data_IF_102728210157
#
_entry.id   IF_102728210157
#
_cell.length_a   1.000
_cell.length_b   1.000
_cell.length_c   1.000
_cell.angle_alpha   90.00
_cell.angle_beta   90.00
_cell.angle_gamma   90.00
#
_symmetry.space_group_name_H-M   'P 1'
#
loop_
_entity.id
_entity.type
_entity.pdbx_description
1 polymer ?
#
# COMPACT_ATOMS: atom_id res chain seq x y z
N UNK A 1 5.17 6.14 0.79
CA UNK A 1 6.56 4.90 -0.04
C UNK A 1 4.91 4.32 -0.78
N UNK A 2 5.70 3.54 -2.30
CA UNK A 2 5.45 3.19 -3.48
C UNK A 2 5.64 1.86 -3.02
N UNK A 3 6.08 1.22 -3.68
CA UNK A 3 6.59 -0.43 -3.60
C UNK A 3 7.18 -1.02 -2.70
N UNK A 4 7.89 -0.38 -1.41
CA UNK A 4 8.69 -0.81 -0.70
C UNK A 4 7.59 -0.84 0.48
N UNK A 5 6.73 -0.43 0.60
CA UNK A 5 5.35 -1.10 1.84
C UNK A 5 5.01 -2.44 1.47
N UNK A 6 5.30 -3.21 0.41
CA UNK A 6 5.17 -4.73 0.67
C UNK A 6 6.60 -5.66 1.44
N UNK A 7 7.63 -4.79 1.35
CA UNK A 7 8.61 -5.29 2.50
C UNK A 7 8.23 -6.15 3.86
N UNK A 8 7.29 -5.21 4.57
CA UNK A 8 6.89 -6.02 5.97
C UNK A 8 5.93 -7.10 5.63
N UNK A 9 4.87 -7.27 4.38
CA UNK A 9 4.41 -8.43 4.01
C UNK A 9 5.35 -9.61 3.95
N UNK A 10 6.51 -9.72 3.37
CA UNK A 10 7.36 -10.45 3.58
C UNK A 10 7.98 -11.23 5.00
N UNK A 11 8.64 -9.99 5.63
CA UNK A 11 8.90 -9.95 7.31
C UNK A 11 7.89 -10.65 8.09
N UNK A 12 6.72 -10.27 7.82
CA UNK A 12 5.61 -11.21 8.43
C UNK A 12 5.27 -12.21 7.94
N UNK A 13 4.95 -12.57 7.13
CA UNK A 13 4.90 -14.34 6.26
C UNK A 13 5.94 -15.26 6.87
N UNK A 14 6.94 -14.22 7.15
CA UNK A 14 8.49 -15.59 7.66
C UNK A 14 8.14 -15.75 9.40
N UNK A 15 7.32 -15.10 10.20
CA UNK A 15 6.95 -14.94 11.39
C UNK A 15 5.83 -16.04 11.46
N UNK A 16 4.96 -15.87 10.26
CA UNK A 16 3.64 -16.02 10.57
C UNK A 16 2.92 -16.57 9.37
N UNK A 17 3.95 -17.78 9.18
CA UNK A 17 3.75 -18.53 7.54
C UNK A 17 2.32 -18.98 7.79
N UNK A 18 1.31 -19.22 8.77
CA UNK A 18 -0.25 -20.10 8.30
C UNK A 18 -0.77 -19.22 7.88
N UNK A 19 -0.67 -17.74 7.91
CA UNK A 19 -1.15 -16.17 7.08
C UNK A 19 -0.71 -16.61 5.91
N UNK A 20 -1.42 -16.49 4.80
CA UNK A 20 -1.25 -16.17 3.50
C UNK A 20 -0.03 -15.05 3.20
N UNK A 21 0.95 -15.22 2.46
CA UNK A 21 1.37 -14.02 1.93
C UNK A 21 0.57 -13.13 1.05
N UNK A 22 -0.32 -13.42 0.00
CA UNK A 22 -1.02 -12.90 -0.80
C UNK A 22 -2.30 -11.77 0.35
N UNK A 23 -2.86 -12.52 1.18
CA UNK A 23 -3.54 -11.77 2.49
C UNK A 23 -2.59 -10.66 3.11
N UNK A 24 -1.52 -10.64 3.80
CA UNK A 24 -0.28 -10.12 3.62
C UNK A 24 0.28 -8.86 3.19
N UNK A 25 0.06 -8.91 1.62
CA UNK A 25 0.52 -7.71 0.42
C UNK A 25 -0.70 -6.83 0.54
N UNK A 26 -2.52 -7.39 0.28
CA UNK A 26 -3.40 -6.37 0.29
C UNK A 26 -3.27 -5.84 1.69
N UNK A 27 -3.12 -6.50 3.00
CA UNK A 27 -3.14 -5.74 4.10
C UNK A 27 -2.09 -4.81 3.97
N UNK A 28 -0.70 -5.10 3.67
CA UNK A 28 0.39 -4.03 3.57
C UNK A 28 -0.33 -2.22 2.54
N UNK A 29 -1.09 -2.37 1.98
CA UNK A 29 -1.58 -1.54 0.99
C UNK A 29 -3.02 -0.90 1.16
N UNK A 30 -3.94 -1.63 2.03
CA UNK A 30 -5.28 -1.83 2.70
C UNK A 30 -5.17 -0.25 1.87
N UNK A 31 -4.78 0.99 2.98
CA UNK A 31 -4.54 1.84 2.84
C UNK A 31 -4.63 2.90 1.68
N UNK A 32 -3.76 2.20 1.19
CA UNK A 32 -3.53 3.31 -0.48
C UNK A 32 -5.15 2.37 -1.40
N UNK A 33 -5.58 1.52 -1.32
CA UNK A 33 -6.38 1.27 -1.82
C UNK A 33 -7.48 1.40 -1.28
N UNK A 34 -7.76 2.15 -0.23
CA UNK A 34 -8.82 2.40 0.43
C UNK A 34 -9.27 4.27 -0.29
N UNK A 35 -8.04 4.90 0.04
CA UNK A 35 -7.85 6.19 -0.56
C UNK A 35 -7.66 6.32 -2.14
N UNK A 36 -7.34 5.49 -2.78
CA UNK A 36 -7.91 5.48 -4.29
C UNK A 36 -9.39 4.93 -4.46
N UNK A 37 -9.64 4.29 -3.76
CA UNK A 37 -11.20 3.76 -3.85
C UNK A 37 -12.25 5.35 -3.33
N UNK A 38 -11.66 6.23 -2.44
CA UNK A 38 -12.96 7.06 -1.83
C UNK A 38 -12.51 8.23 -3.22
N UNK A 39 -11.33 8.60 -3.92
CA UNK A 39 -10.90 9.40 -5.01
C UNK A 39 -11.72 9.04 -6.28
N UNK A 40 -11.73 7.68 -6.31
CA UNK A 40 -11.99 7.24 -7.62
C UNK A 40 -14.00 7.55 -7.56
N UNK A 41 -14.18 7.05 -6.39
CA UNK A 41 -15.98 7.00 -6.06
C UNK A 41 -16.17 8.80 -6.15
N UNK A 42 -15.75 9.55 -6.01
CA UNK A 42 -15.64 10.90 -5.25
C UNK A 42 -15.38 11.59 -7.10
N UNK A 43 -14.80 10.47 -8.44
CA UNK A 43 -14.83 11.19 -9.55
C UNK A 43 -16.05 10.38 -9.60
N UNK A 44 -16.86 9.74 -10.12
CA UNK A 44 -17.63 9.15 -10.50
C UNK A 44 -18.73 9.84 -10.30
N UNK A 45 -19.31 9.93 -8.71
CA UNK A 45 -20.37 10.54 -8.17
C UNK A 45 -20.09 11.86 -8.32
N UNK A 46 -19.02 12.72 -8.65
CA UNK A 46 -19.17 14.18 -8.17
C UNK A 46 -18.23 14.79 -8.81
N UNK A 47 -17.67 14.12 -9.96
CA UNK A 47 -16.71 14.78 -10.94
C UNK A 47 -15.83 15.86 -10.07
N UNK A 48 -15.10 15.19 -9.15
CA UNK A 48 -14.22 16.28 -8.49
C UNK A 48 -14.52 17.53 -7.76
N UNK A 49 -15.93 17.84 -8.35
CA UNK A 49 -16.54 18.94 -7.44
C UNK A 49 -16.41 19.18 -6.06
N UNK A 50 -15.21 19.82 -5.68
CA UNK A 50 -15.53 20.11 -4.05
C UNK A 50 -15.69 21.00 -3.06
N UNK A 51 -15.85 22.28 -4.15
CA UNK A 51 -15.45 23.71 -3.26
C UNK A 51 -17.15 24.30 -3.85
N UNK A 52 -17.81 24.42 -2.70
CA UNK A 52 -18.98 25.33 -1.77
C UNK A 52 -20.27 25.23 -2.16
N UNK A 53 -21.20 24.76 -1.34
CA UNK A 53 -22.62 24.09 -1.79
C UNK A 53 -23.29 23.24 -2.23
N UNK A 54 -22.61 22.14 -3.02
CA UNK A 54 -23.25 21.46 -4.28
C UNK A 54 -23.22 20.36 -3.34
N UNK A 55 -23.94 19.13 -3.83
CA UNK A 55 -24.65 18.14 -3.25
C UNK A 55 -23.71 16.90 -3.08
N UNK A 56 -21.94 17.30 -3.41
CA UNK A 56 -21.61 16.45 -2.86
C UNK A 56 -20.58 16.21 -1.48
N UNK A 57 -21.37 16.96 -0.23
CA UNK A 57 -20.88 16.35 1.10
C UNK A 57 -21.30 14.87 1.10
N UNK A 58 -20.85 13.47 -0.10
CA UNK A 58 -21.19 12.18 0.32
C UNK A 58 -19.56 12.11 0.95
N UNK A 59 -20.26 10.72 1.42
CA UNK A 59 -18.77 10.25 2.44
C UNK A 59 -17.72 9.75 1.50
N UNK A 60 -18.28 9.68 0.09
CA UNK A 60 -17.46 8.80 -1.24
C UNK A 60 -16.30 10.21 -0.91
N UNK A 61 -16.28 11.56 -0.98
CA UNK A 61 -15.35 11.95 -1.14
C UNK A 61 -14.47 13.27 0.10
N UNK A 62 -14.36 12.10 0.97
CA UNK A 62 -13.85 12.22 2.46
C UNK A 62 -11.80 12.54 1.90
N UNK A 63 -11.70 12.19 0.74
CA UNK A 63 -10.42 11.61 0.44
C UNK A 63 -10.17 12.31 -0.96
N UNK A 64 -9.56 12.92 -1.21
CA UNK A 64 -8.62 13.56 -2.49
C UNK A 64 -7.26 13.98 -2.26
N UNK A 65 -6.83 14.49 -2.94
CA UNK A 65 -5.63 15.34 -3.65
C UNK A 65 -5.58 16.78 -4.23
N UNK A 66 -4.91 17.54 -3.76
CA UNK A 66 -5.02 18.59 -4.48
C UNK A 66 -3.42 19.28 -5.23
N UNK A 67 -3.60 19.72 -6.19
CA UNK A 67 -2.00 20.27 -7.12
C UNK A 67 -1.10 21.43 -6.20
N UNK A 68 -0.10 21.11 -5.84
CA UNK A 68 0.93 22.11 -5.34
C UNK A 68 1.78 22.27 -6.49
N UNK A 69 1.58 23.81 -7.33
CA UNK A 69 2.24 24.04 -8.18
C UNK A 69 3.40 23.97 -7.80
N UNK A 70 3.80 24.99 -6.55
CA UNK A 70 5.08 25.36 -6.09
C UNK A 70 6.21 24.12 -5.97
N UNK A 71 5.44 22.92 -5.93
CA UNK A 71 6.08 21.80 -5.68
C UNK A 71 6.43 20.99 -6.96
N UNK A 72 5.50 21.30 -7.83
CA UNK A 72 5.72 20.81 -9.10
C UNK A 72 6.45 21.42 -9.84
N UNK A 73 6.85 22.46 -9.90
CA UNK A 73 8.07 23.83 -10.44
C UNK A 73 9.45 23.57 -9.77
N UNK A 74 9.26 23.15 -8.74
CA UNK A 74 10.65 22.46 -7.99
C UNK A 74 10.81 21.43 -8.51
N UNK A 75 10.00 20.40 -9.03
CA UNK A 75 10.19 18.91 -9.40
C UNK A 75 9.81 17.79 -8.24
N UNK A 76 9.27 18.29 -7.43
CA UNK A 76 9.47 17.71 -6.20
C UNK A 76 8.81 16.13 -6.51
N UNK A 77 8.89 15.19 -5.97
CA UNK A 77 9.10 13.76 -6.06
C UNK A 77 7.05 13.45 -6.09
N UNK A 78 6.57 14.11 -4.91
CA UNK A 78 5.10 14.13 -4.60
C UNK A 78 4.57 15.31 -4.20
N UNK A 79 4.42 15.79 -5.64
CA UNK A 79 3.61 17.56 -5.74
C UNK A 79 2.11 17.70 -5.42
N UNK A 80 1.80 16.77 -4.51
CA UNK A 80 -0.09 16.91 -4.11
C UNK A 80 0.11 16.97 -3.11
N UNK A 81 -0.86 17.78 -2.54
CA UNK A 81 -1.80 17.95 -1.07
C UNK A 81 -2.78 17.36 -0.95
N UNK A 82 -2.62 15.47 -0.26
CA UNK A 82 -3.49 15.12 0.29
C UNK A 82 -4.27 15.50 1.13
N UNK A 83 -5.42 15.01 0.70
CA UNK A 83 -6.98 15.23 2.08
C UNK A 83 -6.93 13.72 2.31
N UNK A 84 -6.60 13.19 3.01
CA UNK A 84 -6.58 11.46 3.42
C UNK A 84 -7.06 11.25 4.78
N UNK A 85 -7.17 12.25 5.63
CA UNK A 85 -7.48 12.03 7.48
C UNK A 85 -7.68 10.80 8.00
N UNK A 86 -8.73 9.65 6.97
CA UNK A 86 -9.46 8.89 7.14
C UNK A 86 -8.27 7.32 6.57
N UNK A 87 -7.78 7.14 5.62
CA UNK A 87 -7.30 5.73 5.20
C UNK A 87 -5.53 6.04 5.70
N UNK A 88 -5.19 7.51 5.47
CA UNK A 88 -3.91 7.26 6.00
C UNK A 88 -3.74 7.77 7.61
N UNK A 89 -4.36 7.37 8.10
CA UNK A 89 -4.46 8.00 9.94
C UNK A 89 -4.14 6.63 10.62
N UNK A 90 -3.49 6.73 11.79
CA UNK A 90 -3.79 5.83 12.71
C UNK A 90 -4.96 5.16 12.85
N UNK A 91 -5.70 6.25 13.24
CA UNK A 91 -6.95 5.76 13.56
C UNK A 91 -7.60 5.09 12.02
N UNK A 92 -7.62 5.50 11.26
CA UNK A 92 -7.86 4.31 10.12
C UNK A 92 -6.82 3.38 9.93
N UNK A 93 -5.73 2.90 10.77
CA UNK A 93 -4.97 1.97 10.63
C UNK A 93 -5.76 0.95 11.27
N UNK A 94 -6.22 1.45 12.46
CA UNK A 94 -6.96 0.67 13.60
C UNK A 94 -8.33 -0.11 12.99
N UNK A 95 -9.18 0.97 12.16
CA UNK A 95 -10.47 0.65 11.61
C UNK A 95 -10.19 -0.14 11.19
N UNK A 96 -9.35 -0.36 10.06
CA UNK A 96 -8.81 -0.89 8.60
C UNK A 96 -8.32 -2.95 9.19
N UNK A 97 -7.74 -2.74 10.04
CA UNK A 97 -7.12 -3.64 10.49
C UNK A 97 -8.22 -4.46 11.00
N UNK A 98 -9.70 -3.80 11.71
CA UNK A 98 -10.63 -4.69 12.58
C UNK A 98 -11.40 -4.96 11.23
N UNK A 99 -11.57 -4.41 9.71
CA UNK A 99 -12.42 -5.00 8.72
C UNK A 99 -11.47 -6.30 8.22
N UNK A 100 -10.09 -6.06 8.24
CA UNK A 100 -9.24 -7.16 7.23
C UNK A 100 -9.15 -8.43 8.32
N UNK A 101 -8.92 -7.85 9.79
CA UNK A 101 -9.40 -9.23 10.84
C UNK A 101 -11.05 -9.96 10.55
N UNK A 102 -11.86 -9.58 10.27
CA UNK A 102 -13.01 -9.79 10.34
C UNK A 102 -13.29 -10.80 8.79
N UNK A 103 -13.32 -9.99 8.03
CA UNK A 103 -13.26 -10.42 6.58
C UNK A 103 -12.30 -11.71 6.12
N UNK A 104 -11.03 -11.66 7.10
CA UNK A 104 -10.03 -13.16 6.87
C UNK A 104 -10.75 -13.98 7.81
N UNK A 105 -11.51 -13.95 8.93
CA UNK A 105 -12.01 -14.88 9.47
C UNK A 105 -13.29 -15.25 9.22
N UNK A 106 -13.95 -14.50 8.22
CA UNK A 106 -15.11 -14.73 7.76
C UNK A 106 -15.23 -15.63 6.84
N UNK A 107 -13.56 -15.96 5.70
CA UNK A 107 -13.59 -16.45 4.38
C UNK A 107 -12.57 -17.94 5.00
N UNK A 108 -11.75 -17.29 5.81
CA UNK A 108 -10.64 -18.56 6.17
C UNK A 108 -11.17 -19.57 7.15
N UNK A 109 -12.05 -19.04 7.79
CA UNK A 109 -12.68 -19.89 9.41
C UNK A 109 -11.45 -20.26 10.22
N UNK A 110 -9.99 -19.52 10.42
CA UNK A 110 -9.07 -20.18 10.82
C UNK A 110 -9.22 -20.72 12.63
N UNK A 111 -8.85 -21.89 12.57
CA UNK A 111 -8.96 -23.36 13.58
C UNK A 111 -8.26 -22.66 14.94
N UNK A 112 -6.68 -22.34 14.57
CA UNK A 112 -5.53 -22.68 15.39
C UNK A 112 -4.94 -21.17 15.75
N UNK A 113 -5.90 -20.08 15.47
CA UNK A 113 -5.54 -18.71 15.47
C UNK A 113 -6.95 -18.11 16.35
N UNK A 114 -6.85 -17.36 17.83
CA UNK A 114 -7.07 -16.25 18.17
C UNK A 114 -8.11 -15.14 17.08
N UNK A 115 -8.75 -14.54 17.41
CA UNK A 115 -9.22 -13.47 16.63
C UNK A 115 -8.22 -12.34 16.76
N UNK A 116 -7.67 -11.95 18.13
CA UNK A 116 -7.02 -11.14 18.71
C UNK A 116 -5.43 -11.31 18.02
N UNK A 117 -4.81 -12.86 17.80
CA UNK A 117 -3.78 -13.22 17.13
C UNK A 117 -3.80 -12.71 15.84
N UNK A 118 -4.37 -12.83 14.91
CA UNK A 118 -4.98 -12.26 13.43
C UNK A 118 -5.20 -11.01 13.70
N UNK A 119 -5.91 -10.23 14.65
CA UNK A 119 -5.62 -8.77 14.53
C UNK A 119 -4.50 -8.13 14.69
N UNK A 120 -3.81 -9.12 15.63
CA UNK A 120 -2.42 -8.15 15.89
C UNK A 120 -1.28 -8.20 14.51
N UNK A 121 -1.45 -9.55 14.12
CA UNK A 121 -1.00 -9.59 12.77
C UNK A 121 -1.48 -8.33 11.79
N UNK A 122 -2.27 -8.01 11.29
CA UNK A 122 -3.20 -7.13 10.49
C UNK A 122 -2.31 -6.18 10.94
N UNK A 123 -3.04 -5.81 12.31
CA UNK A 123 -2.56 -4.65 12.88
C UNK A 123 -1.03 -4.22 11.90
N UNK A 124 0.10 -4.99 12.42
CA UNK A 124 1.67 -5.18 12.41
C UNK A 124 1.55 -4.71 10.85
N UNK A 125 0.83 -5.66 9.92
CA UNK A 125 0.80 -5.06 7.93
C UNK A 125 0.27 -3.82 7.73
N UNK A 126 -0.92 -3.21 8.67
CA UNK A 126 -1.74 -2.08 7.96
C UNK A 126 -0.90 -0.75 8.78
N UNK A 127 -0.32 -1.07 9.98
CA UNK A 127 0.02 -0.19 10.68
C UNK A 127 1.75 0.23 9.92
N UNK A 128 2.45 -1.06 9.30
CA UNK A 128 3.79 -0.76 8.51
C UNK A 128 3.34 0.00 7.87
N UNK A 129 2.37 0.28 6.95
CA UNK A 129 2.12 1.13 5.68
C UNK A 129 2.36 2.34 6.54
N UNK A 130 1.34 3.15 7.61
CA UNK A 130 1.17 4.58 8.27
C UNK A 130 2.45 4.80 8.39
N UNK A 131 3.23 3.96 9.30
CA UNK A 131 4.37 4.21 9.84
C UNK A 131 5.97 4.12 8.79
N UNK A 132 5.60 3.39 7.40
CA UNK A 132 6.80 3.57 6.12
C UNK A 132 6.04 5.04 5.20
N UNK A 133 5.11 5.68 6.17
CA UNK A 133 4.79 6.87 5.07
C UNK A 133 5.25 7.82 6.20
N UNK A 134 5.22 7.87 7.07
CA UNK A 134 5.71 8.89 8.63
C UNK A 134 6.83 9.37 8.06
N UNK A 135 8.28 8.29 7.11
CA UNK A 135 9.46 8.35 7.06
C UNK A 135 9.45 9.09 5.79
N UNK A 136 8.38 9.26 4.93
CA UNK A 136 8.42 9.64 3.40
C UNK A 136 7.80 10.65 3.27
N UNK A 137 6.82 11.00 3.95
CA UNK A 137 5.79 12.14 4.05
C UNK A 137 5.98 13.17 4.37
N UNK A 138 5.34 14.46 4.24
CA UNK A 138 5.64 15.62 4.66
C UNK A 138 4.69 15.21 5.93
N UNK A 139 4.73 16.58 6.86
CA UNK A 139 3.71 16.76 8.25
C UNK A 139 2.47 16.67 7.29
N UNK A 140 1.58 15.80 6.82
CA UNK A 140 0.52 15.12 7.00
C UNK A 140 0.09 13.67 6.95
N UNK A 141 0.81 13.58 7.60
CA UNK A 141 0.22 11.74 8.02
C UNK A 141 -0.56 12.00 9.14
N UNK A 142 -2.01 12.25 9.49
CA UNK A 142 -3.03 12.25 10.87
C UNK A 142 -2.22 11.01 11.29
N UNK A 143 -2.90 11.46 12.67
CA UNK A 143 -2.57 10.24 13.50
C UNK A 143 -4.27 9.69 14.50
N UNK A 144 -4.75 10.59 15.05
CA UNK A 144 -5.63 10.54 15.84
C UNK A 144 -6.81 11.19 15.02
N UNK A 145 -7.14 10.74 13.92
CA UNK A 145 -9.05 11.75 13.95
C UNK A 145 -10.12 11.19 14.23
N UNK A 146 -11.13 11.76 14.45
CA UNK A 146 -11.50 13.22 14.59
C UNK A 146 -10.88 13.73 16.02
N UNK A 147 -10.12 13.02 17.01
CA UNK A 147 -9.73 13.66 17.83
C UNK A 147 -8.65 14.85 17.69
N UNK A 148 -7.80 14.56 17.40
CA UNK A 148 -6.42 15.67 16.80
C UNK A 148 -6.68 16.10 15.31
N UNK A 149 -6.19 17.09 14.96
CA UNK A 149 -6.04 17.43 13.84
C UNK A 149 -4.05 17.19 14.03
N UNK A 150 -3.24 17.11 14.78
CA UNK A 150 -2.20 16.66 14.45
C UNK A 150 -1.56 15.76 13.67
N UNK A 151 -0.83 15.82 12.58
CA UNK A 151 -0.21 15.19 11.52
C UNK A 151 1.51 15.40 11.65
N UNK A 152 2.29 14.13 11.66
CA UNK A 152 3.60 14.18 11.37
C UNK A 152 3.98 13.73 9.92
N UNK A 153 5.29 13.53 9.73
CA UNK A 153 6.00 13.40 8.84
C UNK A 153 7.49 13.95 8.86
N UNK A 154 8.53 12.97 8.31
CA UNK A 154 9.59 13.01 8.19
C UNK A 154 10.54 14.10 6.67
N UNK A 155 9.81 14.27 6.10
CA UNK A 155 9.49 14.90 4.83
C UNK A 155 10.89 14.30 3.75
N UNK A 156 11.18 12.86 3.58
CA UNK A 156 12.18 12.81 3.27
C UNK A 156 11.79 12.74 1.85
N UNK A 157 10.83 12.28 1.09
CA UNK A 157 10.47 12.56 -0.44
C UNK A 157 10.70 14.61 -0.56
N UNK A 158 10.14 15.16 0.63
CA UNK A 158 11.10 16.97 0.05
C UNK A 158 12.33 17.33 0.12
N UNK A 159 12.75 16.64 0.97
CA UNK A 159 14.61 17.11 1.59
C UNK A 159 15.56 15.87 1.13
N UNK A 160 15.36 14.79 0.61
CA UNK A 160 16.19 13.81 0.00
C UNK A 160 16.53 13.98 -1.28
N UNK A 161 17.22 13.73 -2.42
CA UNK A 161 17.20 13.45 -3.68
C UNK A 161 16.04 12.28 -3.87
N UNK A 162 16.40 12.17 -4.96
CA UNK A 162 15.51 11.16 -5.72
C UNK A 162 15.87 9.77 -5.88
N UNK A 163 16.96 10.06 -5.89
CA UNK A 163 18.09 8.58 -5.71
C UNK A 163 18.18 7.71 -4.55
N UNK A 164 18.33 8.82 -3.54
CA UNK A 164 18.36 8.40 -1.95
C UNK A 164 17.13 7.38 -1.82
N UNK A 165 16.19 8.58 -2.32
CA UNK A 165 14.45 7.90 -1.85
C UNK A 165 14.20 6.51 -2.43
N UNK A 166 14.58 6.37 -3.67
CA UNK A 166 14.08 5.57 -4.23
C UNK A 166 15.01 4.06 -4.03
N UNK A 167 16.78 4.11 -3.60
CA UNK A 167 17.48 3.29 -2.61
C UNK A 167 16.17 2.68 -1.27
N UNK A 168 15.55 4.11 -1.15
CA UNK A 168 15.02 3.72 0.51
C UNK A 168 13.96 2.97 -0.35
N UNK A 169 12.97 2.78 -1.07
CA UNK A 169 11.88 2.32 -1.43
C UNK A 169 12.39 0.91 -2.20
N UNK A 170 13.06 0.74 -2.85
CA UNK A 170 14.03 -0.55 -3.25
C UNK A 170 14.38 -1.29 -2.22
N UNK A 171 15.15 -0.87 -1.19
CA UNK A 171 15.65 -1.65 0.08
C UNK A 171 14.79 -1.95 1.11
N UNK A 172 13.46 -1.76 1.23
CA UNK A 172 12.47 -2.37 2.01
C UNK A 172 11.45 -3.23 1.32
N UNK A 173 11.65 -3.13 -0.41
CA UNK A 173 11.09 -4.07 -1.29
C UNK A 173 11.93 -5.13 -1.13
N UNK A 174 13.44 -5.12 -1.35
CA UNK A 174 14.23 -6.19 -1.01
C UNK A 174 14.28 -6.93 0.19
N UNK A 175 14.17 -6.36 1.54
CA UNK A 175 14.20 -6.88 2.47
C UNK A 175 12.84 -7.75 2.52
N UNK A 176 12.07 -7.55 2.21
CA UNK A 176 10.53 -8.51 1.74
C UNK A 176 11.03 -10.05 1.01
N UNK A 177 11.58 -9.03 0.11
CA UNK A 177 11.87 -10.18 -1.15
C UNK A 177 12.64 -11.30 -0.49
N UNK A 178 13.90 -11.15 0.24
CA UNK A 178 14.64 -11.99 1.04
C UNK A 178 13.99 -12.47 2.45
N UNK A 179 13.02 -12.29 3.02
CA UNK A 179 12.37 -12.45 3.68
C UNK A 179 11.66 -14.15 3.48
N UNK A 180 11.25 -13.32 2.33
CA UNK A 180 10.21 -14.40 1.44
C UNK A 180 10.95 -15.57 1.00
N UNK A 181 12.16 -15.40 0.33
CA UNK A 181 12.89 -17.00 -0.24
C UNK A 181 13.37 -17.38 1.55
N UNK A 182 13.33 -16.60 2.50
CA UNK A 182 13.94 -17.63 3.97
C UNK A 182 12.75 -18.50 4.42
N UNK A 183 11.80 -18.09 4.24
CA UNK A 183 10.20 -19.17 3.85
C UNK A 183 10.66 -20.37 3.80
N UNK A 184 11.42 -20.65 2.43
CA UNK A 184 11.74 -21.46 1.77
C UNK A 184 12.95 -21.96 2.07
N UNK A 185 13.74 -21.83 3.00
CA UNK A 185 14.69 -22.49 3.31
C UNK A 185 14.51 -23.36 4.07
N UNK A 186 15.40 -24.66 3.82
CA UNK A 186 14.89 -25.51 4.48
C UNK A 186 13.79 -26.94 3.75
N UNK A 187 13.29 -26.73 2.84
CA UNK A 187 12.74 -27.24 1.84
C UNK A 187 12.99 -27.85 0.81
N UNK A 188 13.04 -28.97 0.57
CA UNK A 188 13.98 -29.89 -0.18
C UNK A 188 13.40 -29.43 -1.42
N UNK A 189 12.18 -28.86 -2.18
CA UNK A 189 11.77 -28.50 -3.38
C UNK A 189 11.07 -26.73 -3.57
N UNK A 190 11.84 -26.23 -3.66
CA UNK A 190 10.98 -24.93 -4.43
C UNK A 190 10.76 -25.19 -5.77
N UNK A 191 9.90 -24.61 -5.88
CA UNK A 191 9.17 -24.84 -7.38
C UNK A 191 9.28 -23.61 -8.54
N UNK A 192 9.66 -23.90 -9.79
CA UNK A 192 9.63 -23.01 -11.33
C UNK A 192 8.44 -21.91 -10.88
N UNK A 193 7.49 -22.20 -10.25
CA UNK A 193 6.04 -20.70 -10.47
C UNK A 193 7.00 -19.89 -9.06
N UNK A 194 7.56 -20.70 -8.13
CA UNK A 194 7.94 -19.17 -6.83
C UNK A 194 8.76 -18.29 -7.33
N UNK A 195 10.07 -18.84 -8.32
CA UNK A 195 10.82 -18.37 -8.69
C UNK A 195 10.47 -17.44 -9.85
N UNK A 196 9.51 -17.16 -10.86
CA UNK A 196 8.67 -16.41 -12.03
C UNK A 196 8.22 -15.57 -11.07
N UNK A 197 7.58 -16.05 -10.20
CA UNK A 197 6.51 -14.99 -9.40
C UNK A 197 7.33 -13.99 -8.80
N UNK A 198 8.46 -14.91 -8.00
CA UNK A 198 9.25 -13.75 -7.22
C UNK A 198 10.15 -12.79 -8.44
N UNK A 199 10.45 -13.49 -9.02
CA UNK A 199 10.66 -12.32 -10.31
C UNK A 199 9.63 -11.49 -11.15
N UNK A 200 9.04 -11.80 -11.51
CA UNK A 200 8.10 -10.53 -11.52
C UNK A 200 7.78 -9.75 -10.24
N UNK A 201 7.45 -9.89 -9.28
CA UNK A 201 7.17 -9.41 -7.93
C UNK A 201 8.61 -8.18 -8.12
N UNK A 202 9.23 -8.25 -8.00
CA UNK A 202 11.45 -8.12 -8.15
C UNK A 202 10.89 -7.14 -9.28
N UNK A 203 10.98 -7.19 -10.31
CA UNK A 203 10.54 -6.36 -11.66
C UNK A 203 9.73 -5.36 -11.42
N UNK A 204 8.47 -5.77 -11.07
CA UNK A 204 7.62 -4.96 -11.30
C UNK A 204 7.75 -3.83 -9.99
N UNK A 205 8.36 -4.08 -8.80
CA UNK A 205 8.38 -3.14 -7.99
C UNK A 205 9.99 -2.49 -8.43
N UNK A 206 10.76 -3.28 -9.17
CA UNK A 206 11.95 -2.09 -9.67
C UNK A 206 11.79 -1.14 -10.78
N UNK A 207 10.48 -1.21 -11.93
CA UNK A 207 9.89 -1.16 -12.45
C UNK A 207 9.15 0.00 -12.36
N UNK A 208 8.17 0.04 -11.54
CA UNK A 208 7.38 1.38 -10.70
C UNK A 208 7.58 2.05 -10.11
N UNK A 209 8.88 1.72 -9.11
CA UNK A 209 9.55 2.56 -8.25
C UNK A 209 10.60 3.79 -9.60
N UNK A 210 11.46 3.04 -10.69
CA UNK A 210 11.85 3.59 -11.26
C UNK A 210 10.91 4.92 -12.32
N UNK A 211 9.64 4.15 -12.75
CA UNK A 211 8.99 5.45 -13.35
C UNK A 211 8.28 6.51 -12.77
N UNK A 212 7.84 6.04 -10.98
CA UNK A 212 7.62 6.91 -10.86
C UNK A 212 8.76 8.27 -10.34
N UNK A 213 10.15 7.84 -9.91
CA UNK A 213 10.87 8.85 -9.56
C UNK A 213 11.47 9.59 -10.75
N UNK A 214 11.66 8.68 -11.67
CA UNK A 214 11.88 9.14 -13.13
C UNK A 214 11.23 9.45 -14.14
N UNK A 215 10.20 8.89 -14.11
CA UNK A 215 9.23 9.06 -15.44
C UNK A 215 8.51 10.18 -16.13
N UNK A 216 8.61 11.27 -15.18
CA UNK A 216 7.55 12.42 -14.85
C UNK A 216 8.44 13.49 -14.62
N UNK A 217 8.33 14.26 -15.16
CA UNK A 217 9.05 15.84 -14.84
C UNK A 217 7.66 16.86 -14.95
N UNK A 218 7.46 16.62 -13.21
CA UNK A 218 6.60 17.48 -13.26
C UNK A 218 6.09 18.90 -13.24
N UNK A 219 7.43 19.59 -13.34
CA UNK A 219 7.93 20.88 -13.67
C UNK A 219 7.00 21.24 -15.30
N UNK A 220 6.59 20.50 -15.92
CA UNK A 220 6.03 20.84 -17.58
C UNK A 220 4.79 20.92 -17.29
N UNK A 221 3.85 19.96 -15.71
CA UNK A 221 2.52 20.25 -15.88
C UNK A 221 1.88 20.79 -14.90
N UNK A 222 3.14 21.96 -14.32
CA UNK A 222 2.80 22.88 -13.32
C UNK A 222 1.94 23.84 -14.60
N UNK A 223 2.31 24.02 -15.61
CA UNK A 223 1.79 25.12 -16.03
C UNK A 223 0.52 24.76 -16.52
N UNK A 224 -0.18 23.55 -16.90
CA UNK A 224 -1.52 22.72 -17.35
C UNK A 224 -2.37 22.70 -16.26
N UNK A 225 -2.43 23.08 -14.84
CA UNK A 225 -3.14 22.87 -13.55
C UNK A 225 -3.35 24.20 -13.11
N UNK A 226 -4.24 24.71 -12.07
CA UNK A 226 -4.62 25.71 -11.17
C UNK A 226 -3.72 25.03 -9.80
N UNK A 227 -3.20 26.13 -9.08
CA UNK A 227 -2.87 25.55 -7.43
C UNK A 227 -3.97 25.13 -6.62
N UNK A 228 -4.04 24.40 -5.98
CA UNK A 228 -5.01 23.79 -5.35
C UNK A 228 -6.50 23.14 -6.20
N UNK A 229 -6.48 22.93 -7.32
CA UNK A 229 -7.05 22.02 -7.82
C UNK A 229 -6.84 20.60 -7.46
N UNK A 230 -8.09 19.99 -7.60
CA UNK A 230 -8.25 18.93 -7.33
C UNK A 230 -8.11 17.82 -8.29
N UNK A 231 -6.65 16.78 -7.91
CA UNK A 231 -6.22 16.18 -9.14
C UNK A 231 -7.32 14.96 -9.04
N UNK A 232 -7.41 14.71 -10.60
CA UNK A 232 -7.99 13.57 -11.21
C UNK A 232 -7.65 12.61 -10.74
N UNK A 233 -8.07 11.54 -10.18
CA UNK A 233 -7.70 9.80 -9.81
C UNK A 233 -7.19 9.28 -11.09
N UNK A 234 -6.67 9.39 -12.29
CA UNK A 234 -6.21 8.87 -12.97
C UNK A 234 -5.38 7.84 -13.63
N UNK A 235 -4.83 7.79 -12.49
CA UNK A 235 -3.44 6.73 -12.33
C UNK A 235 -4.25 5.93 -11.13
N UNK A 236 -5.13 6.28 -10.16
CA UNK A 236 -5.80 5.08 -9.15
C UNK A 236 -6.06 3.78 -10.04
N UNK A 237 -6.24 3.93 -10.80
CA UNK A 237 -7.24 2.47 -11.46
C UNK A 237 -5.57 1.22 -11.61
N UNK A 238 -4.69 2.18 -12.47
CA UNK A 238 -3.32 1.67 -12.90
C UNK A 238 -2.47 1.11 -11.21
N UNK A 239 -2.63 1.61 -10.20
CA UNK A 239 -1.95 1.76 -9.04
C UNK A 239 -2.41 0.29 -8.42
N UNK A 240 -4.37 0.48 -8.60
CA UNK A 240 -5.02 -0.73 -7.99
C UNK A 240 -4.54 -2.03 -8.60
N UNK A 241 -4.94 -1.82 -9.95
CA UNK A 241 -4.10 -3.19 -10.09
C UNK A 241 -2.74 -3.31 -10.12
N UNK A 242 -1.83 -2.78 -9.86
CA UNK A 242 -0.50 -3.39 -9.57
C UNK A 242 -0.69 -4.00 -8.06
N UNK A 243 -1.35 -3.47 -7.10
CA UNK A 243 -1.32 -3.94 -5.75
C UNK A 243 -2.30 -5.20 -5.81
N UNK A 244 -3.13 -5.41 -6.89
CA UNK A 244 -3.99 -7.03 -7.21
C UNK A 244 -2.75 -7.76 -7.77
N UNK A 245 -2.11 -7.49 -8.83
CA UNK A 245 -1.05 -8.60 -9.34
C UNK A 245 -0.18 -9.08 -8.19
N UNK A 246 0.20 -7.89 -7.55
CA UNK A 246 1.36 -8.31 -6.00
C UNK A 246 0.65 -8.96 -5.03
N UNK A 247 -0.71 -9.06 -4.99
CA UNK A 247 -1.39 -10.50 -3.71
C UNK A 247 -1.48 -11.55 -4.51
N UNK A 248 -1.85 -11.75 -6.03
CA UNK A 248 -1.36 -12.94 -7.00
C UNK A 248 -0.48 -13.29 -6.80
N UNK A 249 0.39 -12.21 -7.55
CA UNK A 249 1.90 -13.03 -7.23
C UNK A 249 2.68 -13.09 -6.12
N UNK A 250 2.08 -13.33 -4.83
CA UNK A 250 2.11 -13.35 -3.28
C UNK A 250 1.39 -14.64 -3.24
N UNK A 251 0.27 -15.42 -3.69
CA UNK A 251 -0.20 -16.09 -3.74
C UNK A 251 0.67 -17.58 -4.48
N UNK A 252 1.51 -17.21 -5.46
CA UNK A 252 2.06 -18.27 -5.86
C UNK A 252 3.53 -18.22 -5.19
N UNK A 253 4.02 -17.28 -4.90
CA UNK A 253 5.00 -17.32 -3.93
C UNK A 253 4.81 -18.16 -2.45
N UNK A 254 3.70 -18.11 -1.73
CA UNK A 254 3.63 -18.99 -0.56
C UNK A 254 3.01 -20.04 -1.08
N UNK A 255 2.38 -20.69 -2.46
CA UNK A 255 1.96 -22.18 -2.51
C UNK A 255 2.76 -22.69 -2.48
N UNK A 256 3.06 -23.98 -1.66
CA UNK A 256 3.33 -25.25 -0.83
C UNK A 256 2.50 -26.42 -1.61
N UNK A 257 2.82 -27.17 -2.29
CA UNK A 257 2.00 -28.43 -3.05
C UNK A 257 1.57 -29.39 -1.83
N UNK A 258 2.73 -29.21 -0.74
CA UNK A 258 2.71 -30.16 0.49
C UNK A 258 1.71 -30.04 1.32
N UNK A 259 0.75 -29.51 1.44
CA UNK A 259 -1.23 -29.59 1.93
C UNK A 259 -1.38 -30.10 1.01
N UNK A 260 -1.43 -30.03 -0.41
CA UNK A 260 -2.14 -31.26 -1.11
C UNK A 260 -2.20 -32.90 -0.84
N UNK A 261 -0.58 -32.72 -0.90
CA UNK A 261 0.08 -34.43 -1.02
C UNK A 261 -0.53 -34.86 0.34
N UNK A 262 -0.46 -34.50 1.25
CA UNK A 262 -1.32 -34.84 2.62
C UNK A 262 -2.70 -35.64 2.71
N UNK A 263 -3.64 -34.68 1.80
CA UNK A 263 -4.89 -34.95 2.15
C UNK A 263 -4.90 -36.29 1.12
N UNK A 264 -4.19 -36.68 0.14
CA UNK A 264 -4.39 -37.65 -1.09
C UNK A 264 -3.62 -39.02 -0.30
N UNK A 265 -3.13 -39.07 0.65
CA UNK A 265 -2.14 -39.99 1.58
C UNK A 265 -3.31 -40.96 2.96
N UNK A 266 -4.21 -40.19 2.99
CA UNK A 266 -5.56 -40.69 3.96
C UNK A 266 -6.86 -40.66 3.35
N UNK A 267 -7.31 -41.10 2.56
CA UNK A 267 -7.85 -41.76 0.80
C UNK A 267 -7.23 -42.66 0.72
#
# INVERSE_FOLDING_TARGET
>A
MFQGHYGPAGVLHYFFRDISLAWLMVATQVIDVMFYSFSWTCHLACEMKIESNARCENVFCLEYGRYNVKAMRENKIFPFEPHNDISYSLTGSVIWTLCMSLLYCAINRPKNRSFLSIYGVFFMAIASHWLLDVIVRRNDVAILPPFTSQKIGFATWENWSRFENCLLEIAFHWIGAIFIIATKYGNERIFKSFWIALSLYIGMGIFMTRAIFYGQDTSKMADLVEDGEVFAPGHALFATITYFISAILGYFMSFNNSSQWKMNKTQ
#
